data_IF_437363041470
#
_entry.id   IF_437363041470
#
_cell.length_a   1.000
_cell.length_b   1.000
_cell.length_c   1.000
_cell.angle_alpha   90.00
_cell.angle_beta   90.00
_cell.angle_gamma   90.00
#
_symmetry.space_group_name_H-M   'P 1'
#
loop_
_entity.id
_entity.type
_entity.pdbx_description
1 polymer ?
#
# COMPACT_ATOMS: atom_id res chain seq x y z
N UNK A 1 -18.38 21.02 -1.78
CA UNK A 1 -17.30 20.60 -1.92
C UNK A 1 -18.49 18.55 -1.65
N UNK A 2 -18.20 17.60 -2.92
CA UNK A 2 -18.95 16.49 -2.77
C UNK A 2 -18.32 15.69 -2.09
N UNK A 3 -18.87 15.23 -1.06
CA UNK A 3 -18.36 14.59 0.01
C UNK A 3 -18.43 13.02 -0.11
N UNK A 4 -17.37 12.99 -1.04
CA UNK A 4 -17.27 11.55 -1.24
C UNK A 4 -16.66 10.40 -0.13
N UNK A 5 -17.01 9.90 0.41
CA UNK A 5 -16.42 9.18 1.82
C UNK A 5 -15.47 8.43 1.40
N UNK A 6 -15.84 7.90 0.53
CA UNK A 6 -14.19 7.01 -0.50
C UNK A 6 -12.81 7.74 -0.41
N UNK A 7 -13.06 8.60 -0.71
CA UNK A 7 -11.75 9.43 -1.62
C UNK A 7 -11.38 10.31 0.28
N UNK A 8 -12.23 10.57 0.95
CA UNK A 8 -11.58 11.12 2.06
C UNK A 8 -11.20 10.39 2.75
N UNK A 9 -11.95 8.85 3.34
CA UNK A 9 -11.26 7.95 4.05
C UNK A 9 -9.85 7.06 3.35
N UNK A 10 -10.19 7.12 2.15
CA UNK A 10 -9.06 6.71 1.00
C UNK A 10 -7.91 7.55 1.28
N UNK A 11 -7.50 8.54 0.68
CA UNK A 11 -6.70 9.88 1.17
C UNK A 11 -6.11 9.85 2.60
N UNK A 12 -6.87 9.79 4.03
CA UNK A 12 -7.03 9.92 4.74
C UNK A 12 -5.65 8.41 5.57
N UNK A 13 -6.12 7.36 5.19
CA UNK A 13 -5.35 6.02 5.34
C UNK A 13 -4.28 6.08 5.21
N UNK A 14 -4.17 6.13 3.74
CA UNK A 14 -2.89 6.62 2.50
C UNK A 14 -1.49 7.64 3.36
N UNK A 15 -2.43 8.90 3.74
CA UNK A 15 -1.34 9.61 4.16
C UNK A 15 -1.05 9.20 5.60
N UNK A 16 -2.04 8.70 6.78
CA UNK A 16 -1.63 8.02 7.64
C UNK A 16 -0.38 7.37 7.51
N UNK A 17 -0.19 6.49 6.97
CA UNK A 17 0.18 5.00 6.72
C UNK A 17 1.66 5.62 5.75
N UNK A 18 2.08 6.69 4.83
CA UNK A 18 3.24 7.62 4.58
C UNK A 18 3.80 7.87 5.97
N UNK A 19 2.95 8.83 6.84
CA UNK A 19 3.43 9.22 7.95
C UNK A 19 3.81 8.42 8.95
N UNK A 20 3.15 7.38 9.38
CA UNK A 20 3.36 6.19 10.17
C UNK A 20 4.61 5.46 9.96
N UNK A 21 4.97 5.12 7.94
CA UNK A 21 6.55 4.69 8.34
C UNK A 21 7.27 4.99 8.30
N UNK A 22 7.37 6.90 8.08
CA UNK A 22 8.08 7.98 8.44
C UNK A 22 8.84 7.31 9.56
N UNK A 23 7.47 7.56 10.47
CA UNK A 23 7.83 7.43 11.70
C UNK A 23 8.45 5.89 12.66
N UNK A 24 8.52 4.98 11.87
CA UNK A 24 9.02 3.64 11.73
C UNK A 24 10.34 3.92 11.73
N UNK A 25 10.96 4.47 10.40
CA UNK A 25 12.07 4.78 10.50
C UNK A 25 12.82 5.53 11.66
N UNK A 26 12.13 6.30 12.17
CA UNK A 26 12.50 7.07 13.35
C UNK A 26 12.77 6.59 14.56
N UNK A 27 11.50 5.68 14.60
CA UNK A 27 12.05 5.05 16.05
C UNK A 27 12.59 4.05 15.94
N UNK A 28 13.02 3.41 15.01
CA UNK A 28 13.52 2.27 14.70
C UNK A 28 14.87 2.50 14.81
N UNK A 29 15.38 3.16 14.16
CA UNK A 29 16.75 4.14 13.61
C UNK A 29 17.36 3.16 12.23
N UNK A 30 16.38 2.51 11.89
CA UNK A 30 16.85 1.63 10.90
C UNK A 30 15.57 2.18 9.91
N UNK A 31 15.72 1.16 8.47
CA UNK A 31 15.20 1.41 7.23
C UNK A 31 14.23 -0.05 7.37
N UNK A 32 12.48 0.00 7.37
CA UNK A 32 11.89 -0.73 8.02
C UNK A 32 12.21 -1.93 7.23
N UNK A 33 12.27 -3.46 8.21
CA UNK A 33 13.10 -4.78 7.39
C UNK A 33 12.59 -5.89 6.09
N UNK A 34 10.81 -5.26 6.04
CA UNK A 34 10.07 -5.95 5.71
C UNK A 34 9.96 -5.16 4.19
N UNK A 35 9.96 -3.77 4.72
CA UNK A 35 9.72 -2.82 3.09
C UNK A 35 10.69 -2.42 2.48
N UNK A 36 11.95 -2.12 3.18
CA UNK A 36 13.16 -1.73 2.45
C UNK A 36 14.39 -2.27 3.27
N UNK A 37 14.69 -3.35 3.04
CA UNK A 37 16.03 -4.19 3.56
C UNK A 37 16.67 -3.98 2.69
N UNK A 38 17.63 -2.44 3.59
CA UNK A 38 18.59 -2.04 3.20
C UNK A 38 20.24 -3.02 3.43
N UNK A 39 20.88 -3.26 2.72
CA UNK A 39 22.19 -4.13 3.40
C UNK A 39 22.66 -3.03 3.86
N UNK A 40 23.61 -4.10 5.49
CA UNK A 40 24.31 -3.94 6.74
C UNK A 40 25.48 -2.73 6.38
N UNK A 41 25.79 -2.82 4.99
CA UNK A 41 27.23 -2.23 5.01
C UNK A 41 26.86 -0.60 3.77
N UNK A 42 26.08 -0.69 3.54
CA UNK A 42 25.84 0.74 3.42
C UNK A 42 26.47 1.93 4.11
N UNK A 43 26.70 2.60 3.79
CA UNK A 43 27.74 3.99 4.75
C UNK A 43 26.33 4.72 4.93
N UNK A 44 26.84 5.49 6.45
CA UNK A 44 25.39 6.32 6.94
C UNK A 44 24.04 6.06 6.91
N UNK A 45 24.04 4.39 6.88
CA UNK A 45 22.87 3.76 6.38
C UNK A 45 21.37 4.33 7.64
N UNK A 46 22.28 4.56 9.02
CA UNK A 46 21.24 5.07 9.97
C UNK A 46 20.53 6.33 9.73
N UNK A 47 21.64 7.48 9.34
CA UNK A 47 21.22 8.64 9.07
C UNK A 47 20.21 8.61 7.51
N UNK A 48 20.72 7.99 6.58
CA UNK A 48 19.29 7.77 5.87
C UNK A 48 18.44 7.48 6.18
N UNK A 49 18.55 6.57 7.01
CA UNK A 49 16.92 6.01 7.53
C UNK A 49 16.22 7.17 7.97
N UNK A 50 16.53 7.66 8.75
CA UNK A 50 16.56 9.32 9.67
C UNK A 50 15.79 9.86 8.16
N UNK A 51 16.92 9.95 8.09
CA UNK A 51 16.32 10.94 6.52
C UNK A 51 14.93 10.55 5.59
N UNK A 52 15.12 9.85 5.46
CA UNK A 52 13.96 9.04 4.85
C UNK A 52 12.74 9.08 5.44
N UNK A 53 12.98 8.90 6.69
CA UNK A 53 11.38 8.37 7.64
C UNK A 53 11.14 10.40 7.63
N UNK A 54 12.01 11.32 8.29
CA UNK A 54 11.77 12.44 7.75
C UNK A 54 10.92 13.26 6.47
N UNK A 55 11.25 12.79 5.43
CA UNK A 55 10.98 13.35 4.05
C UNK A 55 9.48 12.00 4.34
N UNK A 56 9.38 11.42 4.34
CA UNK A 56 7.81 10.51 4.09
C UNK A 56 6.81 11.23 5.16
N UNK A 57 7.45 11.85 6.35
CA UNK A 57 6.36 12.67 7.23
C UNK A 57 6.25 13.76 6.73
N UNK A 58 7.04 14.84 6.27
CA UNK A 58 6.88 16.09 5.53
C UNK A 58 6.31 15.66 4.50
N UNK A 59 6.48 14.57 3.51
CA UNK A 59 5.66 14.62 2.29
C UNK A 59 3.94 14.18 2.81
N UNK A 60 3.64 13.36 3.95
CA UNK A 60 2.56 12.92 4.64
C UNK A 60 1.95 14.44 5.08
N UNK A 61 2.74 15.17 5.37
CA UNK A 61 2.06 16.71 6.32
C UNK A 61 1.69 17.44 5.48
N UNK A 62 2.68 17.63 4.43
CA UNK A 62 2.14 18.32 3.34
C UNK A 62 0.76 17.68 2.31
N UNK A 63 0.64 16.33 1.90
CA UNK A 63 -0.58 16.28 1.54
C UNK A 63 -1.92 16.54 2.27
N UNK A 64 -1.92 17.18 3.75
CA UNK A 64 -2.59 17.34 4.49
C UNK A 64 -2.86 19.15 4.33
N UNK A 65 -2.30 19.79 3.91
CA UNK A 65 -2.37 21.15 3.59
C UNK A 65 -2.67 21.37 1.85
N UNK A 66 -4.15 21.58 1.94
CA UNK A 66 -5.08 21.87 0.74
C UNK A 66 -3.59 22.47 -0.65
N UNK A 67 -2.90 23.34 -0.07
CA UNK A 67 -2.50 24.03 -0.96
C UNK A 67 -0.69 23.14 -1.77
N UNK A 68 -0.56 22.60 -0.42
CA UNK A 68 0.39 21.69 -0.86
C UNK A 68 0.41 20.35 -0.94
N UNK A 69 -0.73 20.00 -1.42
CA UNK A 69 -0.98 18.44 -1.57
C UNK A 69 -0.49 17.60 -2.75
N UNK A 70 -0.35 18.40 -3.67
CA UNK A 70 0.40 17.78 -4.94
C UNK A 70 1.79 17.38 -4.45
N UNK A 71 2.49 18.43 -3.84
CA UNK A 71 3.85 18.95 -3.79
C UNK A 71 4.20 17.48 -2.64
N UNK A 72 3.39 17.41 -1.90
CA UNK A 72 3.41 16.17 -0.46
C UNK A 72 3.35 14.56 -1.06
N UNK A 73 2.27 14.52 -2.48
CA UNK A 73 1.91 13.14 -3.04
C UNK A 73 3.26 12.99 -3.92
N UNK A 74 4.02 13.92 -4.74
CA UNK A 74 4.63 14.05 -5.58
C UNK A 74 6.37 13.53 -4.63
N UNK A 75 6.72 14.09 -3.76
CA UNK A 75 7.77 14.07 -2.94
C UNK A 75 7.49 12.09 -2.17
N UNK A 76 6.26 11.91 -2.17
CA UNK A 76 6.07 10.66 -1.69
C UNK A 76 6.25 9.39 -2.42
N UNK A 77 5.61 9.70 -3.38
CA UNK A 77 5.93 8.90 -5.21
C UNK A 77 7.53 8.59 -5.63
N UNK A 78 8.26 10.35 -5.33
CA UNK A 78 9.61 9.85 -6.00
C UNK A 78 10.59 9.15 -4.31
N UNK A 79 10.06 8.91 -3.23
CA UNK A 79 10.77 8.03 -2.18
C UNK A 79 10.43 6.72 -2.35
N UNK A 80 9.39 6.30 -2.65
CA UNK A 80 9.39 5.24 -3.21
C UNK A 80 9.54 4.68 -4.27
N UNK A 81 9.63 5.50 -5.20
CA UNK A 81 10.17 5.18 -6.83
C UNK A 81 11.67 4.90 -6.13
N UNK A 82 12.16 5.64 -5.41
CA UNK A 82 13.79 5.75 -5.05
C UNK A 82 14.13 4.37 -4.64
N UNK A 83 13.49 3.88 -3.47
CA UNK A 83 13.17 2.80 -3.25
C UNK A 83 12.95 1.35 -3.77
N UNK A 84 12.44 1.68 -4.37
CA UNK A 84 11.95 1.00 -5.60
C UNK A 84 13.27 0.87 -6.78
N UNK A 85 14.12 1.98 -7.30
CA UNK A 85 15.25 1.57 -7.90
C UNK A 85 16.41 0.98 -7.53
N UNK A 86 16.63 1.65 -6.14
CA UNK A 86 18.05 1.66 -5.34
C UNK A 86 18.03 0.24 -4.29
N UNK A 87 16.97 0.00 -3.96
CA UNK A 87 17.06 -0.88 -2.87
C UNK A 87 16.60 -2.35 -3.84
N UNK A 88 14.78 -2.41 -4.02
CA UNK A 88 14.37 -3.71 -4.61
C UNK A 88 14.41 -4.13 -5.96
N UNK A 89 14.92 -3.44 -6.95
CA UNK A 89 15.46 -3.82 -8.42
C UNK A 89 16.55 -4.32 -7.79
N UNK A 90 17.49 -3.85 -7.52
CA UNK A 90 19.11 -4.88 -7.34
C UNK A 90 18.49 -6.34 -6.28
N UNK A 91 17.96 -5.89 -5.53
CA UNK A 91 17.48 -7.62 -5.07
C UNK A 91 16.90 -8.34 -5.62
N UNK A 92 15.75 -7.91 -6.61
CA UNK A 92 15.09 -9.28 -6.86
C UNK A 92 16.07 -9.26 -8.37
N UNK A 93 16.90 -8.64 -8.83
CA UNK A 93 17.76 -9.28 -9.52
C UNK A 93 18.96 -10.20 -9.49
N UNK A 94 19.47 -9.79 -8.09
CA UNK A 94 20.17 -10.57 -7.44
C UNK A 94 19.79 -12.10 -6.73
N UNK A 95 18.10 -12.14 -6.43
CA UNK A 95 17.75 -13.28 -5.71
C UNK A 95 16.39 -13.40 -6.42
N UNK A 96 16.22 -13.74 -8.09
CA UNK A 96 15.20 -13.77 -8.73
C UNK A 96 13.95 -14.89 -8.40
N UNK A 97 14.76 -16.08 -7.52
CA UNK A 97 13.63 -17.11 -6.68
C UNK A 97 13.15 -16.73 -5.60
N UNK A 98 13.33 -15.93 -4.83
CA UNK A 98 13.49 -15.30 -3.29
C UNK A 98 11.70 -14.56 -2.95
N UNK A 99 10.71 -15.13 -2.44
CA UNK A 99 10.26 -15.13 -2.80
C UNK A 99 9.51 -13.53 -1.60
N UNK A 100 10.34 -13.38 -0.67
CA UNK A 100 10.30 -11.96 0.28
C UNK A 100 10.61 -10.98 -0.97
N UNK A 101 11.76 -11.09 -1.27
CA UNK A 101 12.03 -9.94 -2.26
C UNK A 101 11.75 -9.37 -3.03
N UNK A 102 10.24 -10.67 -3.79
CA UNK A 102 9.15 -10.30 -4.99
C UNK A 102 8.00 -9.35 -3.74
N UNK A 103 7.75 -9.92 -2.67
CA UNK A 103 7.00 -9.39 -2.53
C UNK A 103 7.04 -8.42 -1.51
N UNK A 104 8.45 -7.19 -0.95
CA UNK A 104 8.36 -6.22 -0.74
C UNK A 104 8.83 -5.32 -1.97
N UNK A 105 9.41 -5.70 -3.07
CA UNK A 105 9.08 -5.35 -4.12
C UNK A 105 7.85 -4.80 -4.85
N UNK A 106 6.88 -5.38 -5.07
CA UNK A 106 5.31 -5.50 -5.08
C UNK A 106 5.04 -4.23 -4.45
N UNK A 107 4.88 -4.43 -3.06
CA UNK A 107 4.39 -3.65 -1.96
C UNK A 107 4.78 -2.11 -1.98
N UNK A 108 6.52 -1.60 -2.14
CA UNK A 108 6.59 -0.68 -2.89
C UNK A 108 6.10 -0.25 -4.28
N UNK A 109 5.56 -1.08 -4.94
CA UNK A 109 5.08 -0.60 -6.81
C UNK A 109 3.69 -0.15 -6.11
N UNK A 110 3.07 -0.99 -5.16
CA UNK A 110 1.66 -0.86 -4.71
C UNK A 110 1.27 0.76 -4.02
N UNK A 111 2.44 0.74 -3.03
CA UNK A 111 2.17 2.34 -2.72
C UNK A 111 2.72 3.24 -2.64
N UNK A 112 3.53 3.14 -3.81
CA UNK A 112 3.54 4.17 -5.02
C UNK A 112 2.62 4.28 -6.02
N UNK A 113 2.21 2.99 -6.20
CA UNK A 113 0.70 3.60 -7.38
C UNK A 113 -0.54 4.40 -6.62
N UNK A 114 -0.58 4.11 -5.22
CA UNK A 114 -1.06 4.71 -4.87
C UNK A 114 -0.88 6.14 -4.20
N UNK A 115 0.38 6.77 -4.15
CA UNK A 115 0.48 7.73 -4.17
C UNK A 115 0.85 8.90 -5.61
N UNK A 116 0.76 7.97 -6.97
CA UNK A 116 0.76 8.77 -8.16
C UNK A 116 -0.81 8.74 -8.46
N UNK A 117 -2.00 7.86 -7.88
CA UNK A 117 -3.63 8.05 -8.01
C UNK A 117 -3.80 9.63 -6.76
N UNK A 118 -2.90 9.66 -5.68
CA UNK A 118 -3.18 11.01 -4.45
C UNK A 118 -2.70 12.23 -5.67
N UNK A 119 -1.53 12.13 -6.04
CA UNK A 119 -0.96 13.07 -7.07
C UNK A 119 -1.85 13.70 -7.88
N UNK A 120 -2.60 12.66 -8.71
CA UNK A 120 -3.50 13.07 -10.21
C UNK A 120 -4.33 13.05 -9.70
N UNK A 121 -5.31 12.38 -8.44
CA UNK A 121 -6.33 13.43 -8.12
C UNK A 121 -6.16 14.93 -7.34
N UNK A 122 -5.48 15.61 -7.17
CA UNK A 122 -4.59 17.13 -6.67
C UNK A 122 -4.19 17.96 -7.57
N UNK A 123 -3.81 17.32 -8.53
CA UNK A 123 -3.39 17.88 -9.96
C UNK A 123 -4.85 17.75 -11.01
N UNK A 124 -4.50 19.64 -11.53
CA UNK A 124 -5.21 20.15 -12.49
C UNK A 124 -4.78 19.48 -14.15
N UNK A 125 -3.65 19.54 -14.13
CA UNK A 125 -3.16 18.50 -15.40
C UNK A 125 -2.53 17.15 -15.80
N UNK A 126 -2.82 16.78 -16.51
CA UNK A 126 -2.48 15.42 -16.11
C UNK A 126 -2.77 14.03 -15.09
N UNK A 127 -3.87 14.64 -14.45
CA UNK A 127 -4.65 13.47 -12.87
C UNK A 127 -4.89 12.49 -13.95
N UNK A 128 -5.92 12.47 -14.95
CA UNK A 128 -6.37 11.48 -15.46
C UNK A 128 -5.07 10.07 -15.71
N UNK A 129 -4.20 10.63 -16.39
CA UNK A 129 -3.00 9.57 -16.87
C UNK A 129 -2.03 9.19 -15.87
N UNK A 130 -2.09 10.02 -14.14
CA UNK A 130 -1.34 9.47 -13.09
C UNK A 130 -2.50 8.76 -12.28
N UNK A 131 -3.42 8.92 -12.32
CA UNK A 131 -4.56 7.95 -11.44
C UNK A 131 -4.76 6.29 -12.34
N UNK A 132 -4.32 6.61 -13.51
CA UNK A 132 -4.66 5.04 -14.55
C UNK A 132 -3.73 4.42 -14.40
N UNK A 133 -2.04 5.00 -14.38
CA UNK A 133 -0.89 4.40 -14.20
C UNK A 133 -0.97 3.97 -12.62
N UNK A 134 -1.30 4.85 -11.62
CA UNK A 134 -1.15 3.80 -10.55
C UNK A 134 -1.83 3.19 -10.11
N UNK A 135 -3.32 3.39 -10.65
CA UNK A 135 -4.25 1.74 -10.52
C UNK A 135 -3.94 0.74 -11.35
N UNK A 136 -3.22 0.57 -12.16
CA UNK A 136 -2.65 -0.66 -12.68
C UNK A 136 -1.24 -0.84 -11.93
N UNK A 137 -0.57 -0.07 -11.39
CA UNK A 137 0.51 -0.56 -10.33
C UNK A 137 0.44 -1.45 -9.68
N UNK A 138 -1.45 -1.34 -8.75
CA UNK A 138 -2.29 -1.80 -7.23
C UNK A 138 -2.39 -2.65 -8.37
N UNK A 139 -2.91 -2.79 -9.22
CA UNK A 139 -4.02 -3.53 -9.51
C UNK A 139 -2.62 -5.13 -10.05
N UNK A 140 -1.63 -4.41 -10.65
CA UNK A 140 -0.33 -5.43 -11.37
C UNK A 140 0.06 -6.22 -9.78
N UNK A 141 0.09 -5.59 -8.60
CA UNK A 141 0.78 -6.05 -7.61
C UNK A 141 -0.40 -7.25 -6.42
N UNK A 142 -1.45 -6.49 -7.13
CA UNK A 142 -3.11 -7.68 -6.59
C UNK A 142 -2.66 -8.88 -7.34
N UNK A 143 -2.66 -8.89 -8.46
CA UNK A 143 -1.83 -10.25 -9.26
C UNK A 143 -1.14 -11.00 -8.92
N UNK A 144 0.26 -10.56 -8.39
CA UNK A 144 1.26 -11.12 -8.07
C UNK A 144 1.04 -11.42 -6.51
N UNK A 145 0.68 -10.73 -5.29
CA UNK A 145 0.16 -11.26 -4.08
C UNK A 145 -1.19 -12.24 -3.84
N UNK A 146 -1.80 -12.40 -5.14
CA UNK A 146 -2.58 -13.63 -5.32
C UNK A 146 -2.22 -14.76 -5.73
N UNK A 147 -1.13 -15.18 -6.55
CA UNK A 147 -0.59 -15.35 -7.05
C UNK A 147 0.53 -16.08 -5.50
N UNK A 148 1.35 -15.24 -4.87
CA UNK A 148 1.77 -15.87 -3.66
C UNK A 148 0.80 -16.07 -2.56
N UNK A 149 -0.50 -15.89 -2.47
CA UNK A 149 -1.56 -16.79 -1.18
C UNK A 149 -1.65 -18.17 -1.99
N UNK A 150 -1.84 -18.25 -3.25
CA UNK A 150 -1.81 -19.83 -3.84
C UNK A 150 -0.30 -20.29 -3.38
N UNK A 151 0.62 -20.18 -3.78
CA UNK A 151 2.03 -20.30 -3.53
C UNK A 151 2.41 -20.98 -2.25
N UNK A 152 2.53 -19.70 -1.21
CA UNK A 152 2.81 -19.84 -0.29
C UNK A 152 0.97 -19.90 1.24
N UNK A 153 0.33 -20.99 0.42
CA UNK A 153 -0.67 -20.85 1.31
C UNK A 153 -1.36 -21.15 2.52
N UNK A 154 -0.30 -21.89 3.19
CA UNK A 154 -0.14 -22.99 4.38
C UNK A 154 0.89 -21.98 5.29
N UNK A 155 1.31 -21.20 4.59
CA UNK A 155 2.31 -20.34 5.67
C UNK A 155 1.48 -18.64 6.17
N UNK A 156 0.55 -17.94 4.99
CA UNK A 156 -0.43 -17.07 5.16
C UNK A 156 -1.27 -17.42 5.94
N UNK A 157 -1.87 -18.73 5.88
CA UNK A 157 -3.40 -18.96 6.50
C UNK A 157 -2.70 -19.25 8.05
N UNK A 158 -0.85 -20.32 8.98
CA UNK A 158 -0.74 -19.59 9.69
C UNK A 158 -0.86 -18.01 10.68
N UNK A 159 -0.65 -17.06 9.51
CA UNK A 159 -0.32 -15.87 9.63
C UNK A 159 -2.43 -15.30 10.61
N UNK A 160 -3.42 -16.18 9.95
CA UNK A 160 -4.29 -15.67 10.46
C UNK A 160 -4.72 -16.21 12.03
N UNK A 161 -5.38 -15.66 12.82
CA UNK A 161 -5.52 -15.86 14.15
C UNK A 161 -6.57 -16.94 14.70
N UNK A 162 -5.47 -17.78 15.48
CA UNK A 162 -5.69 -19.15 15.89
C UNK A 162 -7.25 -19.65 16.27
N UNK A 163 -8.16 -18.55 16.70
CA UNK A 163 -9.53 -18.26 16.54
C UNK A 163 -10.79 -18.55 15.46
N UNK A 164 -10.17 -17.87 14.55
CA UNK A 164 -10.66 -18.20 12.85
C UNK A 164 -10.73 -19.47 12.54
N UNK A 165 -12.00 -20.23 12.00
CA UNK A 165 -11.59 -21.66 12.05
C UNK A 165 -11.34 -21.50 10.19
N UNK A 166 -11.13 -22.71 9.73
CA UNK A 166 -10.73 -22.47 8.03
C UNK A 166 -10.28 -21.95 7.87
N UNK A 167 -8.47 -21.61 8.22
CA UNK A 167 -7.88 -20.69 8.16
C UNK A 167 -7.58 -20.74 6.74
N UNK A 168 -7.28 -21.93 5.82
CA UNK A 168 -6.74 -21.87 4.44
C UNK A 168 -8.34 -21.66 3.55
N UNK A 169 -9.49 -21.77 3.82
CA UNK A 169 -10.29 -21.37 3.54
C UNK A 169 -10.27 -19.35 3.46
N UNK A 170 -10.02 -19.17 4.07
CA UNK A 170 -10.08 -17.48 4.09
C UNK A 170 -8.50 -16.36 3.37
N UNK A 171 -7.81 -17.73 3.27
CA UNK A 171 -6.31 -17.59 2.17
C UNK A 171 -7.02 -16.91 1.07
N UNK A 172 -7.62 -18.28 0.71
CA UNK A 172 -8.14 -18.85 -0.68
C UNK A 172 -8.98 -17.53 -1.24
N UNK A 173 -10.12 -17.11 0.13
CA UNK A 173 -11.33 -16.32 0.05
C UNK A 173 -10.27 -14.99 -0.53
N UNK A 174 -9.36 -14.62 -0.26
CA UNK A 174 -8.11 -13.26 -0.16
C UNK A 174 -7.59 -13.31 -1.39
N UNK A 175 -6.59 -14.85 -1.69
CA UNK A 175 -6.53 -14.80 -3.03
C UNK A 175 -7.30 -14.50 -4.65
N UNK A 176 -8.68 -15.11 -4.12
CA UNK A 176 -10.34 -14.51 -5.19
C UNK A 176 -9.88 -13.25 -5.56
N UNK A 177 -9.90 -12.37 -4.23
CA UNK A 177 -10.54 -11.29 -3.95
C UNK A 177 -9.56 -10.43 -4.76
N UNK A 178 -8.46 -10.51 -4.45
CA UNK A 178 -7.47 -9.58 -4.88
C UNK A 178 -7.54 -9.82 -7.11
N UNK A 179 -7.42 -11.43 -7.52
CA UNK A 179 -7.43 -11.53 -8.65
C UNK A 179 -9.04 -10.79 -9.37
N UNK A 180 -10.11 -11.01 -8.87
CA UNK A 180 -11.52 -10.08 -8.76
C UNK A 180 -11.32 -8.60 -9.03
N UNK A 181 -10.46 -8.39 -8.48
CA UNK A 181 -10.25 -6.32 -8.11
C UNK A 181 -9.35 -5.77 -9.21
N UNK A 182 -8.30 -6.90 -9.37
CA UNK A 182 -7.07 -6.85 -10.05
C UNK A 182 -7.99 -6.78 -11.56
N UNK A 183 -8.66 -7.85 -11.83
CA UNK A 183 -9.15 -7.21 -13.13
C UNK A 183 -10.70 -6.42 -13.00
N UNK A 184 -11.14 -6.11 -12.60
CA UNK A 184 -12.63 -5.14 -12.12
C UNK A 184 -11.89 -4.29 -12.39
N UNK A 185 -10.27 -3.30 -11.76
CA UNK A 185 -9.81 -2.05 -12.20
C UNK A 185 -8.86 -2.12 -13.25
N UNK A 186 -8.40 -3.36 -14.02
CA UNK A 186 -8.01 -3.10 -15.61
C UNK A 186 -8.77 -3.03 -16.51
N UNK A 187 -9.77 -3.60 -16.45
CA UNK A 187 -11.36 -3.46 -17.25
C UNK A 187 -11.79 -2.67 -17.21
N UNK A 188 -11.74 -1.52 -15.84
CA UNK A 188 -12.71 -0.74 -15.47
C UNK A 188 -13.90 -0.89 -15.79
N UNK A 189 -14.74 -2.04 -14.96
CA UNK A 189 -15.98 -2.58 -14.38
C UNK A 189 -15.75 -3.34 -13.21
N UNK A 190 -17.51 -2.54 -12.61
CA UNK A 190 -17.20 -2.63 -11.26
C UNK A 190 -16.31 -2.06 -10.62
N UNK A 191 -15.06 -1.22 -10.67
CA UNK A 191 -14.13 -0.55 -9.95
C UNK A 191 -14.45 -0.10 -8.71
N UNK A 192 -15.74 0.85 -8.90
CA UNK A 192 -16.01 1.35 -7.28
C UNK A 192 -16.31 0.20 -6.40
N UNK A 193 -17.52 -1.26 -6.54
CA UNK A 193 -17.61 -2.00 -6.24
C UNK A 193 -16.39 -3.04 -5.37
N UNK A 194 -15.46 -3.01 -6.41
CA UNK A 194 -14.23 -4.08 -6.12
C UNK A 194 -13.43 -2.98 -5.27
N UNK A 195 -13.15 -1.92 -5.13
CA UNK A 195 -12.37 -1.21 -4.51
C UNK A 195 -12.74 -1.10 -3.03
N UNK A 196 -13.99 -0.83 -3.06
CA UNK A 196 -14.62 -0.41 -1.43
C UNK A 196 -14.51 -1.70 -0.90
N UNK A 197 -15.30 -3.33 -1.65
CA UNK A 197 -14.58 -4.58 -0.81
C UNK A 197 -13.54 -4.89 -0.17
N UNK A 198 -12.36 -4.32 -1.17
CA UNK A 198 -11.08 -4.48 -1.26
C UNK A 198 -10.67 -3.81 -0.64
N UNK A 199 -11.01 -2.88 -0.20
CA UNK A 199 -10.74 -1.78 1.00
C UNK A 199 -11.22 -2.14 2.43
N UNK A 200 -12.62 -2.21 2.45
CA UNK A 200 -13.17 -3.26 3.50
C UNK A 200 -12.46 -4.35 3.69
N UNK A 201 -12.04 -5.14 2.95
CA UNK A 201 -11.51 -6.45 3.25
C UNK A 201 -10.16 -6.40 4.17
N UNK A 202 -9.00 -5.24 3.63
CA UNK A 202 -7.75 -5.22 4.53
C UNK A 202 -8.05 -3.94 5.60
N UNK A 203 -9.13 -3.19 5.68
CA UNK A 203 -9.38 -2.53 7.36
C UNK A 203 -9.58 -3.78 7.95
N UNK A 204 -10.33 -4.45 7.60
CA UNK A 204 -10.66 -5.97 8.60
C UNK A 204 -9.35 -6.79 9.05
N UNK A 205 -8.76 -7.03 7.97
CA UNK A 205 -7.59 -7.48 8.06
C UNK A 205 -6.60 -6.67 9.19
N UNK A 206 -6.03 -5.12 9.02
CA UNK A 206 -5.64 -4.01 9.89
C UNK A 206 -6.16 -4.43 11.17
N UNK A 207 -7.44 -4.74 11.66
CA UNK A 207 -8.20 -4.56 12.92
C UNK A 207 -8.01 -5.78 13.77
N UNK A 208 -8.14 -6.90 12.85
CA UNK A 208 -8.18 -8.33 13.70
C UNK A 208 -7.03 -8.79 13.39
N UNK A 209 -6.15 -8.68 12.72
CA UNK A 209 -4.72 -9.41 12.74
C UNK A 209 -3.64 -8.46 13.21
N UNK A 210 -3.59 -7.46 11.66
CA UNK A 210 -2.11 -6.89 12.18
C UNK A 210 -1.99 -5.96 13.57
N UNK A 211 -3.29 -5.43 14.06
CA UNK A 211 -3.87 -4.62 15.08
C UNK A 211 -2.70 -5.33 16.34
N UNK A 212 -3.50 -6.60 16.14
CA UNK A 212 -3.60 -7.55 17.60
C UNK A 212 -2.08 -7.94 17.84
N UNK A 213 -1.29 -7.80 16.66
CA UNK A 213 0.11 -8.97 16.04
C UNK A 213 1.17 -7.38 16.54
N UNK A 214 0.97 -6.33 16.44
CA UNK A 214 1.68 -5.27 16.93
C UNK A 214 1.27 -5.20 18.26
N UNK A 215 0.47 -5.18 19.08
CA UNK A 215 -0.12 -5.38 20.36
C UNK A 215 0.17 -6.57 20.88
N UNK A 216 0.35 -7.51 21.02
CA UNK A 216 1.39 -8.55 20.82
C UNK A 216 2.82 -8.44 20.95
N UNK A 217 3.37 -7.97 20.36
CA UNK A 217 4.75 -8.03 20.00
C UNK A 217 5.48 -6.11 19.57
N UNK A 218 4.86 -5.57 20.82
CA UNK A 218 5.15 -4.02 20.54
C UNK A 218 6.43 -3.24 19.91
N UNK A 219 7.57 -4.56 20.35
CA UNK A 219 9.29 -4.29 20.28
C UNK A 219 9.68 -4.52 18.66
N UNK A 220 8.48 -5.39 17.91
CA UNK A 220 8.67 -5.71 16.92
C UNK A 220 8.51 -5.33 15.71
N UNK A 221 9.37 -4.29 14.95
CA UNK A 221 9.11 -3.43 13.74
C UNK A 221 8.84 -4.23 12.45
N UNK A 222 8.85 -4.97 12.35
CA UNK A 222 7.99 -5.85 11.00
C UNK A 222 6.75 -5.76 11.07
N UNK A 223 5.80 -5.71 12.47
CA UNK A 223 4.55 -5.74 12.79
C UNK A 223 4.00 -4.62 12.66
N UNK A 224 4.95 -3.30 12.91
CA UNK A 224 4.56 -2.03 12.66
C UNK A 224 4.28 -1.62 10.97
N UNK A 225 5.26 -2.28 10.98
CA UNK A 225 4.98 -2.08 9.00
C UNK A 225 4.20 -2.50 8.49
N UNK A 226 4.25 -4.04 8.54
CA UNK A 226 2.54 -4.64 7.87
C UNK A 226 1.26 -4.07 8.39
N UNK A 227 1.89 -3.60 8.85
CA UNK A 227 0.05 -2.61 10.24
C UNK A 227 -0.25 -1.80 8.77
N UNK A 228 0.73 -0.71 8.95
CA UNK A 228 0.86 0.61 7.93
C UNK A 228 0.80 0.33 6.41
N UNK A 229 1.25 -0.85 5.93
CA UNK A 229 1.25 -1.47 4.26
C UNK A 229 -0.13 -1.86 4.16
N UNK A 230 -0.46 -2.81 5.18
CA UNK A 230 -2.25 -3.23 5.18
C UNK A 230 -3.10 -1.46 5.29
N UNK A 231 -2.45 -1.12 5.97
CA UNK A 231 -3.64 0.27 5.68
C UNK A 231 -3.91 1.58 4.54
N UNK A 232 -2.22 1.19 4.29
CA UNK A 232 -2.29 1.99 2.52
C UNK A 232 -2.47 1.16 1.72
N UNK A 233 -2.82 0.10 1.53
CA UNK A 233 -3.86 -0.83 0.61
C UNK A 233 -5.05 -0.61 0.69
N UNK A 234 -5.67 -0.92 2.28
CA UNK A 234 -7.07 0.13 2.24
C UNK A 234 -7.40 0.94 1.84
N UNK A 235 -6.11 2.35 2.33
CA UNK A 235 -6.65 3.55 1.63
C UNK A 235 -6.32 3.61 0.29
N UNK A 236 -5.71 2.90 -0.51
CA UNK A 236 -5.79 2.89 -2.34
C UNK A 236 -7.07 2.46 -2.56
N UNK A 237 -6.94 1.57 -2.12
CA UNK A 237 -8.52 0.78 -2.62
C UNK A 237 -9.76 1.75 -2.73
N UNK A 238 -9.86 2.54 -1.44
CA UNK A 238 -11.14 3.17 -1.20
C UNK A 238 -10.58 4.28 -2.07
N UNK A 239 -9.42 5.30 -2.54
CA UNK A 239 -8.97 5.88 -3.20
C UNK A 239 -9.64 5.43 -5.07
N UNK A 240 -9.34 4.31 -5.15
CA UNK A 240 -10.02 4.38 -6.45
C UNK A 240 -11.15 4.04 -6.53
N UNK A 241 -12.42 3.32 -5.47
CA UNK A 241 -13.41 3.31 -5.22
C UNK A 241 -14.62 4.33 -5.80
N UNK A 242 -13.24 5.66 -4.94
CA UNK A 242 -14.23 6.76 -4.88
C UNK A 242 -14.14 7.69 -5.83
N UNK A 243 -13.03 7.27 -7.04
CA UNK A 243 -12.68 7.87 -8.52
C UNK A 243 -13.36 7.38 -9.17
N UNK A 244 -13.78 5.93 -8.99
CA UNK A 244 -14.21 5.54 -10.16
C UNK A 244 -15.72 5.64 -10.70
N UNK A 245 -15.93 6.26 -12.19
CA UNK A 245 -17.62 6.39 -12.60
C UNK A 245 -18.51 5.91 -11.54
N UNK A 246 -19.43 6.90 -11.61
CA UNK A 246 -21.25 6.76 -10.50
C UNK A 246 -21.56 6.72 -11.89
N UNK A 247 -22.32 5.00 -12.16
CA UNK A 247 -23.42 4.89 -13.02
C UNK A 247 -24.75 5.72 -13.70
N UNK A 248 -24.82 6.52 -12.42
CA UNK A 248 -25.67 7.52 -12.14
C UNK A 248 -25.73 8.96 -12.80
N UNK A 249 -24.73 9.18 -14.10
CA UNK A 249 -24.73 10.32 -14.66
C UNK A 249 -25.24 10.08 -16.42
N UNK A 250 -26.05 8.85 -16.45
CA UNK A 250 -26.26 8.48 -17.90
C UNK A 250 -28.15 8.22 -17.99
N UNK A 251 -28.83 9.05 -16.89
CA UNK A 251 -30.25 9.14 -17.47
C UNK A 251 -30.78 10.85 -16.89
N UNK A 252 -29.70 11.82 -18.24
CA UNK A 252 -30.85 13.12 -18.69
C UNK A 252 -30.31 13.24 -19.63
#
# INVERSE_FOLDING_TARGET
MNNNLYLNIGKFFLVISIIAIGAVHIVSGHFPAGLMPVVASLPAKQALAYLTGLLLIVAGLLVLIKKYAAYGAFLAALLYLLALLLIHVPKVLAEPKNPSEWAGFFEIICIMGGTLILLGATSKDSGTKLIKTGTYLFSIGLLVFGVQHYMYAQFVANLIPAWIPARLFWDYLVMVAFFASAISFIIQRLTHLAGALLGLMFLIWVLILHLPRVIASIHTEPEWTSLFVALAFSGISFLIAGLAPTTRSKSQ
#
